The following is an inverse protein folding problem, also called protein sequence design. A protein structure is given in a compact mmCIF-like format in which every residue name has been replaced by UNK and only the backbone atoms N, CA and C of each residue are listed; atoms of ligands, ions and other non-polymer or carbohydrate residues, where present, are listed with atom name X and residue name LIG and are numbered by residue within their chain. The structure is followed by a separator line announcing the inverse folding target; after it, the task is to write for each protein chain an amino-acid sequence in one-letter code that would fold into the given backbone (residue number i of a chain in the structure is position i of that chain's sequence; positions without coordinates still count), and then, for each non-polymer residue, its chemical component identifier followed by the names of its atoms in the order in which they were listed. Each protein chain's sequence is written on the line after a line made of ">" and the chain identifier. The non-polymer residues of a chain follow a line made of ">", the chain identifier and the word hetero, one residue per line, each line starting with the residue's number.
data_IF_833686189338
#
_entry.id   IF_833686189338
#
_cell.length_a   1.000
_cell.length_b   1.000
_cell.length_c   1.000
_cell.angle_alpha   90.00
_cell.angle_beta   90.00
_cell.angle_gamma   90.00
#
_symmetry.space_group_name_H-M   'P 1'
#
loop_
_entity.id
_entity.type
_entity.pdbx_description
1 polymer ?
#
# COMPACT_ATOMS: atom_id res chain seq x y z
N UNK A 1 19.05 16.73 1.69
CA UNK A 1 18.24 16.62 2.93
C UNK A 1 19.35 15.09 3.37
N UNK A 2 19.79 14.97 4.97
CA UNK A 2 19.94 14.40 5.25
C UNK A 2 18.66 12.91 5.08
N UNK A 3 19.03 11.62 5.37
CA UNK A 3 17.83 10.73 6.14
C UNK A 3 17.22 10.80 7.18
N UNK A 4 16.02 10.37 7.08
CA UNK A 4 14.79 10.84 8.21
C UNK A 4 15.28 9.24 8.75
N UNK A 5 14.95 9.31 10.15
CA UNK A 5 15.42 8.11 10.84
C UNK A 5 14.43 7.34 11.68
N UNK A 6 13.40 8.42 11.81
CA UNK A 6 12.36 8.02 12.54
C UNK A 6 10.95 7.96 11.71
N UNK A 7 10.09 7.60 11.80
CA UNK A 7 8.39 7.52 11.29
C UNK A 7 8.01 9.14 11.91
N UNK A 8 8.52 10.06 13.18
CA UNK A 8 8.20 10.98 12.91
C UNK A 8 8.99 12.19 12.38
N UNK A 9 9.88 12.13 11.85
CA UNK A 9 11.04 12.65 11.19
C UNK A 9 10.57 12.79 9.75
N UNK A 10 9.78 11.68 9.40
CA UNK A 10 9.15 11.32 8.16
C UNK A 10 8.04 12.10 7.63
N UNK A 11 7.20 12.16 9.26
CA UNK A 11 5.98 12.68 8.99
C UNK A 11 6.41 14.31 9.13
N UNK A 12 6.85 14.85 9.39
CA UNK A 12 7.28 16.11 9.95
C UNK A 12 7.78 16.78 8.31
N UNK A 13 8.82 16.10 7.71
CA UNK A 13 9.28 16.39 6.49
C UNK A 13 8.08 16.18 5.38
N UNK A 14 7.07 15.20 5.21
CA UNK A 14 6.19 14.74 4.41
C UNK A 14 4.96 16.03 4.90
N UNK A 15 4.86 16.74 6.20
CA UNK A 15 3.99 17.95 6.30
C UNK A 15 4.57 18.93 6.17
N UNK A 16 5.82 19.12 6.02
CA UNK A 16 6.60 20.46 5.65
C UNK A 16 6.51 20.75 4.03
N UNK A 17 6.61 18.96 3.09
CA UNK A 17 6.77 19.08 2.15
C UNK A 17 5.18 19.15 1.50
N UNK A 18 4.39 19.30 1.75
CA UNK A 18 2.73 19.25 1.48
C UNK A 18 2.84 20.61 1.47
N UNK A 19 2.70 21.75 2.87
CA UNK A 19 2.62 22.86 3.20
C UNK A 19 3.50 24.11 1.99
N UNK A 20 4.79 23.36 1.98
CA UNK A 20 5.25 24.26 0.82
C UNK A 20 5.08 24.38 -0.61
N UNK A 21 4.02 22.75 -0.78
CA UNK A 21 3.65 22.66 -2.31
C UNK A 21 4.78 21.77 -3.02
N UNK A 22 6.08 21.51 -2.48
CA UNK A 22 7.14 20.64 -2.61
C UNK A 22 7.11 19.23 -3.31
N UNK A 23 5.88 18.47 -3.52
CA UNK A 23 5.23 17.22 -3.84
C UNK A 23 5.52 17.07 -5.29
N UNK A 24 5.79 15.84 -5.51
CA UNK A 24 5.17 15.51 -7.32
C UNK A 24 5.51 13.65 -6.98
N UNK A 25 4.87 13.40 -8.37
CA UNK A 25 4.51 11.91 -8.76
C UNK A 25 5.48 12.39 -10.16
N UNK A 26 5.67 10.65 -9.93
CA UNK A 26 6.59 9.49 -11.07
C UNK A 26 7.59 9.88 -10.98
N UNK A 27 8.19 11.09 -10.18
CA UNK A 27 9.49 11.08 -9.77
C UNK A 27 9.82 11.07 -8.28
N UNK A 28 11.30 10.57 -8.26
CA UNK A 28 11.78 10.19 -7.01
C UNK A 28 11.92 11.81 -6.17
N UNK A 29 12.89 12.63 -7.21
CA UNK A 29 13.42 13.93 -7.01
C UNK A 29 13.40 14.76 -7.82
N UNK A 30 12.95 15.87 -8.08
CA UNK A 30 13.12 16.98 -9.16
C UNK A 30 13.72 17.92 -9.10
N UNK A 31 13.86 19.04 -9.95
CA UNK A 31 14.48 19.90 -9.59
C UNK A 31 13.72 20.90 -10.36
N UNK A 32 12.38 22.26 -10.17
CA UNK A 32 11.77 22.65 -10.68
C UNK A 32 11.86 24.34 -10.28
N UNK A 33 11.95 25.14 -11.14
CA UNK A 33 12.01 26.84 -10.95
C UNK A 33 13.10 26.82 -9.48
N UNK A 34 14.37 26.37 -9.24
CA UNK A 34 15.07 26.59 -8.20
C UNK A 34 14.73 25.88 -7.05
N UNK A 35 13.49 24.94 -6.85
CA UNK A 35 13.37 23.92 -5.89
C UNK A 35 13.11 22.91 -6.04
N UNK A 36 14.08 21.68 -4.63
CA UNK A 36 13.88 20.76 -4.51
C UNK A 36 12.58 20.38 -4.70
N UNK A 37 11.81 19.16 -5.43
CA UNK A 37 10.21 18.11 -5.14
C UNK A 37 10.84 16.99 -4.69
N UNK A 38 9.90 16.09 -4.09
CA UNK A 38 10.21 14.66 -4.09
C UNK A 38 8.63 13.78 -4.11
N UNK A 39 8.97 12.96 -4.49
CA UNK A 39 7.70 12.05 -4.23
C UNK A 39 7.25 11.58 -2.56
N UNK A 40 6.16 10.57 -2.64
CA UNK A 40 6.01 10.44 -1.25
C UNK A 40 6.71 9.61 -0.36
N UNK A 41 7.76 8.65 -0.94
CA UNK A 41 9.35 8.46 -0.33
C UNK A 41 10.23 9.03 -0.14
N UNK A 42 10.19 9.61 -1.43
CA UNK A 42 11.53 10.56 -1.40
C UNK A 42 11.63 11.94 -0.76
N UNK A 43 10.64 12.36 0.48
CA UNK A 43 10.58 13.17 1.25
C UNK A 43 11.11 12.71 2.20
N UNK A 44 11.85 11.43 2.89
CA UNK A 44 12.71 10.52 3.83
C UNK A 44 14.01 10.75 2.80
N UNK A 45 14.67 11.11 2.02
CA UNK A 45 15.75 11.94 2.32
C UNK A 45 16.28 11.63 0.50
N UNK A 46 17.48 12.14 0.40
CA UNK A 46 17.89 12.64 -1.43
C UNK A 46 18.40 11.01 -1.85
N UNK A 47 18.73 10.12 -0.87
CA UNK A 47 19.39 8.61 -1.40
C UNK A 47 18.19 8.40 -1.48
N UNK A 48 16.75 8.24 -1.66
CA UNK A 48 15.75 7.49 -1.51
C UNK A 48 15.16 7.70 -3.00
N UNK A 49 15.86 6.85 -3.64
CA UNK A 49 15.76 6.59 -5.18
C UNK A 49 14.28 4.74 -5.50
N UNK A 50 14.12 5.11 -4.40
CA UNK A 50 13.45 3.32 -4.47
C UNK A 50 12.54 2.83 -2.98
N UNK A 51 11.90 2.04 -2.90
CA UNK A 51 11.32 1.52 -1.94
C UNK A 51 11.84 1.00 -1.04
N UNK A 52 13.19 -0.23 -1.15
CA UNK A 52 14.42 -1.21 -1.38
C UNK A 52 15.18 0.14 -0.34
N UNK A 53 15.20 1.58 -0.33
CA UNK A 53 15.98 2.09 0.76
C UNK A 53 15.30 2.92 1.58
N UNK A 54 14.15 2.62 1.65
CA UNK A 54 13.44 2.93 2.75
C UNK A 54 13.48 2.11 3.97
N UNK A 55 13.95 3.46 4.91
CA UNK A 55 14.31 2.73 6.56
C UNK A 55 13.06 2.09 7.07
N UNK A 56 13.41 0.74 7.70
CA UNK A 56 12.69 -0.07 8.42
C UNK A 56 12.20 0.52 9.68
N UNK A 57 12.77 1.12 10.15
CA UNK A 57 12.39 2.35 11.43
C UNK A 57 11.38 3.06 10.72
N UNK A 58 11.24 3.10 9.92
CA UNK A 58 9.98 4.51 9.39
C UNK A 58 8.85 3.82 9.02
N UNK A 59 8.86 2.48 8.49
CA UNK A 59 7.72 1.41 7.83
C UNK A 59 8.23 0.15 7.46
N UNK A 60 7.54 -0.90 7.52
CA UNK A 60 8.49 -2.12 7.02
C UNK A 60 8.17 -2.15 5.27
N UNK A 61 9.21 -2.55 4.88
CA UNK A 61 9.51 -2.16 3.19
C UNK A 61 8.47 -3.22 2.44
N UNK A 62 7.74 -4.10 2.90
CA UNK A 62 6.50 -4.78 2.29
C UNK A 62 5.29 -3.18 2.20
N UNK A 63 5.12 -2.63 3.23
CA UNK A 63 4.51 -1.05 3.32
C UNK A 63 5.10 -0.57 2.07
N UNK A 64 6.04 0.28 2.11
CA UNK A 64 7.01 0.96 1.37
C UNK A 64 7.18 0.56 -0.17
N UNK A 65 7.00 -0.45 -0.84
CA UNK A 65 7.14 -1.04 -1.94
C UNK A 65 5.36 -0.41 -2.20
N UNK A 66 4.75 -0.50 -1.45
CA UNK A 66 3.17 -0.25 -2.26
C UNK A 66 3.00 1.65 -2.28
N UNK A 67 3.91 2.13 -1.51
CA UNK A 67 3.86 3.94 -1.68
C UNK A 67 3.61 4.68 -3.10
N UNK A 68 5.05 4.00 -3.81
CA UNK A 68 4.82 4.69 -5.03
C UNK A 68 3.52 4.16 -6.10
N UNK A 69 2.71 2.82 -6.02
CA UNK A 69 1.82 2.60 -6.71
C UNK A 69 0.44 3.56 -6.32
N UNK A 70 0.74 3.36 -4.97
CA UNK A 70 -0.73 4.59 -3.61
C UNK A 70 -0.68 5.89 -4.41
N UNK A 71 0.53 6.39 -4.07
CA UNK A 71 1.05 8.08 -4.35
C UNK A 71 1.03 8.43 -6.04
N UNK A 72 1.43 7.36 -6.69
CA UNK A 72 1.33 8.08 -8.42
C UNK A 72 0.32 7.58 -9.14
N UNK A 73 -0.49 6.46 -8.85
CA UNK A 73 -2.14 6.47 -9.65
C UNK A 73 -3.41 7.28 -9.11
N UNK A 74 -3.09 8.12 -8.36
CA UNK A 74 -4.77 8.62 -7.79
C UNK A 74 -4.29 10.23 -8.47
N UNK A 75 -4.95 10.80 -8.42
CA UNK A 75 -5.25 12.47 -8.55
C UNK A 75 -4.33 13.00 -7.44
N UNK A 76 -3.31 13.72 -8.02
CA UNK A 76 -2.39 14.58 -7.56
C UNK A 76 -3.04 15.44 -5.93
N UNK A 77 -3.86 16.35 -5.99
CA UNK A 77 -4.74 16.72 -5.02
C UNK A 77 -5.30 15.29 -3.66
N UNK A 78 -5.72 14.36 -4.51
CA UNK A 78 -5.67 13.10 -3.13
C UNK A 78 -4.65 12.35 -2.77
N UNK A 79 -3.65 12.44 -3.68
CA UNK A 79 -2.06 11.67 -3.40
C UNK A 79 -1.51 12.20 -2.08
N UNK A 80 -1.46 13.44 -2.44
CA UNK A 80 -1.09 14.40 -1.65
C UNK A 80 -1.57 14.30 0.05
N UNK A 81 -3.01 14.18 -0.27
CA UNK A 81 -3.60 14.26 1.14
C UNK A 81 -3.88 12.82 1.93
N UNK A 82 -3.59 11.92 1.07
CA UNK A 82 -3.46 10.04 1.29
C UNK A 82 -2.05 10.17 2.28
N UNK A 83 -1.03 10.88 1.28
CA UNK A 83 0.31 10.87 2.45
C UNK A 83 0.43 11.37 3.84
N UNK A 84 -0.90 12.66 3.56
CA UNK A 84 0.09 13.39 4.81
C UNK A 84 -0.60 12.07 5.90
N UNK A 85 -2.25 11.48 5.38
CA UNK A 85 -3.34 10.87 6.56
C UNK A 85 -2.14 9.49 6.58
N UNK A 86 -1.58 8.79 5.60
CA UNK A 86 -0.92 7.74 5.64
C UNK A 86 0.69 7.82 6.99
N UNK A 87 1.17 8.90 6.68
CA UNK A 87 2.55 9.12 7.13
C UNK A 87 2.11 9.75 8.87
N UNK A 88 0.81 10.60 8.92
CA UNK A 88 0.63 10.20 10.67
C UNK A 88 0.22 9.17 10.66
N UNK A 89 -0.33 8.15 10.85
CA UNK A 89 -0.29 6.93 10.85
C UNK A 89 0.88 6.04 11.32
N UNK A 90 1.85 6.14 10.53
CA UNK A 90 3.19 5.90 10.54
C UNK A 90 4.10 6.29 11.69
N UNK A 91 3.70 7.68 12.13
CA UNK A 91 3.86 8.24 13.22
C UNK A 91 3.32 8.06 14.40
N UNK A 92 1.68 7.56 14.00
CA UNK A 92 1.60 6.88 15.63
C UNK A 92 1.74 5.56 16.23
N UNK A 93 2.05 4.92 14.98
CA UNK A 93 2.71 3.83 14.88
C UNK A 93 4.04 3.63 15.38
N UNK A 94 4.64 4.58 15.47
CA UNK A 94 6.37 4.58 15.01
C UNK A 94 7.19 3.47 14.63
N UNK A 95 6.35 3.57 13.50
CA UNK A 95 7.07 3.06 12.30
C UNK A 95 6.52 1.36 12.07
N UNK A 96 6.15 0.66 13.45
CA UNK A 96 5.74 -0.88 13.71
C UNK A 96 4.37 -0.87 12.89
N UNK A 97 4.51 -1.36 11.83
CA UNK A 97 3.40 -1.85 11.19
C UNK A 97 3.10 -3.56 11.30
N UNK A 98 1.89 -3.88 11.58
CA UNK A 98 2.30 -5.46 12.04
C UNK A 98 1.61 -6.20 10.64
N UNK A 99 1.97 -7.04 10.18
CA UNK A 99 1.82 -7.57 8.68
C UNK A 99 0.24 -8.09 8.80
N UNK A 100 -0.26 -8.03 10.24
CA UNK A 100 -2.07 -8.56 9.71
C UNK A 100 -2.85 -7.20 9.08
N UNK A 101 -2.04 -5.88 9.34
CA UNK A 101 -2.79 -4.83 8.29
C UNK A 101 -3.12 -5.22 6.87
N UNK A 102 -1.99 -6.24 6.58
CA UNK A 102 -2.16 -6.49 4.69
C UNK A 102 -3.19 -7.46 4.81
N UNK A 103 -2.93 -8.32 5.53
CA UNK A 103 -4.86 -9.51 5.83
C UNK A 103 -5.81 -8.64 5.76
N UNK A 104 -6.11 -7.87 6.87
CA UNK A 104 -7.11 -6.57 6.58
C UNK A 104 -7.49 -6.16 5.54
N UNK A 105 -6.46 -5.50 4.84
CA UNK A 105 -6.75 -4.45 3.59
C UNK A 105 -6.79 -5.40 2.47
N UNK A 106 -6.31 -6.50 2.44
CA UNK A 106 -7.11 -7.45 1.34
C UNK A 106 -8.31 -7.83 1.94
N UNK A 107 -8.76 -8.26 2.92
CA UNK A 107 -10.23 -8.89 3.45
C UNK A 107 -11.14 -8.07 3.16
N UNK A 108 -10.79 -6.15 3.59
CA UNK A 108 -11.81 -5.13 3.97
C UNK A 108 -12.01 -4.09 2.46
N UNK A 109 -11.18 -4.45 1.87
CA UNK A 109 -10.91 -3.41 0.56
C UNK A 109 -10.76 -3.85 -0.85
N UNK A 110 -9.10 -4.73 -1.16
CA UNK A 110 -8.98 -5.58 -2.37
C UNK A 110 -9.89 -6.34 -2.78
N UNK A 111 -10.27 -7.14 -2.30
CA UNK A 111 -11.02 -8.43 -2.63
C UNK A 111 -12.61 -8.03 -2.75
N UNK A 112 -12.99 -6.82 -1.87
CA UNK A 112 -14.74 -6.12 -1.82
C UNK A 112 -14.65 -5.28 -3.70
N UNK A 113 -13.44 -4.59 -3.68
CA UNK A 113 -13.70 -4.12 -4.93
C UNK A 113 -13.06 -5.14 -5.80
N UNK A 114 -12.43 -5.93 -6.09
CA UNK A 114 -12.32 -7.16 -6.58
C UNK A 114 -13.66 -7.90 -7.43
N UNK A 115 -14.49 -8.20 -6.40
CA UNK A 115 -15.80 -8.92 -6.67
C UNK A 115 -16.86 -7.64 -7.45
N UNK A 116 -16.85 -6.36 -6.82
CA UNK A 116 -17.61 -5.23 -7.73
C UNK A 116 -17.31 -5.23 -9.05
N UNK A 117 -15.51 -5.02 -9.17
CA UNK A 117 -15.34 -5.26 -10.85
C UNK A 117 -16.06 -6.40 -11.24
N UNK A 118 -15.73 -7.58 -10.97
CA UNK A 118 -16.01 -8.92 -11.69
C UNK A 118 -17.80 -8.92 -11.67
N UNK A 119 -18.54 -8.17 -11.12
CA UNK A 119 -19.91 -8.75 -11.03
C UNK A 119 -20.73 -7.05 -12.40
N UNK A 120 -19.35 -5.97 -12.16
CA UNK A 120 -19.77 -4.99 -13.38
C UNK A 120 -19.49 -5.51 -14.50
N UNK A 121 -18.48 -6.61 -14.84
CA UNK A 121 -18.24 -7.08 -16.11
C UNK A 121 -19.08 -8.49 -16.17
N UNK A 122 -19.95 -8.84 -15.55
CA UNK A 122 -20.36 -10.19 -15.65
C UNK A 122 -19.36 -11.26 -15.98
N UNK A 123 -18.40 -10.86 -14.93
CA UNK A 123 -17.78 -12.05 -14.92
C UNK A 123 -18.48 -12.94 -13.01
N UNK A 124 -17.78 -14.18 -12.66
CA UNK A 124 -17.78 -14.74 -11.70
C UNK A 124 -17.13 -13.94 -10.55
N UNK A 125 -17.85 -13.41 -9.64
CA UNK A 125 -16.78 -13.11 -7.99
C UNK A 125 -16.20 -14.02 -7.57
N UNK A 126 -16.67 -15.54 -7.51
CA UNK A 126 -16.47 -16.26 -6.77
C UNK A 126 -14.83 -17.21 -6.31
N UNK A 127 -14.21 -16.74 -7.22
CA UNK A 127 -12.52 -17.05 -6.63
C UNK A 127 -12.15 -15.80 -5.29
N UNK A 128 -13.06 -14.24 -5.92
CA UNK A 128 -12.55 -13.54 -4.78
C UNK A 128 -13.02 -13.63 -3.84
N UNK A 129 -14.48 -13.83 -3.75
CA UNK A 129 -14.89 -14.18 -2.22
C UNK A 129 -13.82 -15.15 -1.41
N UNK A 130 -13.59 -16.68 -2.28
CA UNK A 130 -12.57 -17.52 -1.92
C UNK A 130 -11.56 -16.66 -1.14
N UNK A 131 -10.93 -16.02 -1.98
CA UNK A 131 -9.43 -15.03 -1.21
C UNK A 131 -10.03 -14.38 0.03
N UNK A 132 -11.39 -13.35 -0.04
CA UNK A 132 -11.57 -12.62 0.84
C UNK A 132 -11.57 -13.56 2.10
N UNK A 133 -12.52 -14.28 1.92
CA UNK A 133 -12.44 -15.51 3.20
C UNK A 133 -11.19 -15.98 3.57
N UNK A 134 -10.32 -16.28 2.64
CA UNK A 134 -8.87 -16.61 3.13
C UNK A 134 -7.83 -15.93 3.81
N UNK A 135 -8.18 -14.39 3.58
CA UNK A 135 -7.75 -13.43 4.34
C UNK A 135 -8.12 -13.50 5.80
N UNK A 136 -9.87 -13.23 5.76
CA UNK A 136 -10.21 -13.02 6.92
C UNK A 136 -9.89 -14.43 7.61
N UNK A 137 -9.62 -15.12 7.33
CA UNK A 137 -9.14 -16.70 8.55
C UNK A 137 -7.53 -16.14 8.97
N UNK A 138 -6.58 -15.93 8.13
CA UNK A 138 -5.40 -15.20 8.53
C UNK A 138 -5.44 -14.64 9.44
N UNK A 139 -6.28 -13.23 9.35
CA UNK A 139 -6.77 -11.68 10.65
C UNK A 139 -7.03 -12.75 11.68
N UNK A 140 -7.97 -13.83 11.55
CA UNK A 140 -8.23 -14.65 12.84
C UNK A 140 -7.20 -15.51 13.62
N UNK A 141 -6.18 -15.71 12.80
CA UNK A 141 -5.13 -16.43 13.46
C UNK A 141 -5.19 -17.96 12.66
N UNK A 142 -6.00 -18.27 11.70
CA UNK A 142 -6.39 -19.46 10.97
C UNK A 142 -5.55 -19.31 9.92
N UNK A 143 -4.43 -19.64 9.86
CA UNK A 143 -3.37 -19.21 8.36
C UNK A 143 -3.52 -20.71 7.95
N UNK A 144 -4.18 -20.47 6.63
CA UNK A 144 -4.35 -21.79 5.52
C UNK A 144 -2.77 -22.15 5.37
N UNK A 145 -2.49 -23.28 5.05
CA UNK A 145 -1.71 -23.83 3.76
C UNK A 145 -1.26 -23.56 3.15
N UNK A 146 -0.07 -23.06 2.40
CA UNK A 146 0.60 -22.36 1.28
C UNK A 146 -0.03 -22.60 0.05
N UNK A 147 -0.42 -24.44 -0.08
CA UNK A 147 -0.56 -24.42 -1.57
C UNK A 147 -2.19 -24.46 -1.83
N UNK A 148 -3.15 -24.19 -0.46
CA UNK A 148 -4.76 -23.29 -0.53
C UNK A 148 -4.28 -22.07 -1.02
N UNK A 149 -3.71 -21.21 -0.21
CA UNK A 149 -3.08 -19.58 -0.86
C UNK A 149 -2.64 -19.98 -2.14
N UNK A 150 -2.47 -20.72 -3.02
CA UNK A 150 -1.12 -20.72 -4.09
C UNK A 150 -2.53 -21.31 -5.13
N UNK A 151 -3.66 -22.15 -5.13
CA UNK A 151 -4.39 -22.05 -5.57
C UNK A 151 -5.80 -21.40 -5.57
N UNK A 152 -6.50 -20.54 -4.55
CA UNK A 152 -7.09 -19.41 -4.59
C UNK A 152 -6.76 -18.23 -5.51
N UNK A 153 -5.49 -18.34 -5.08
CA UNK A 153 -4.65 -16.59 -5.47
C UNK A 153 -4.58 -17.29 -7.23
N UNK A 154 -4.48 -18.16 -7.90
CA UNK A 154 -4.24 -18.27 -8.77
C UNK A 154 -5.87 -18.74 -9.45
N UNK A 155 -6.52 -19.10 -9.11
CA UNK A 155 -8.31 -18.79 -9.51
C UNK A 155 -8.66 -17.32 -9.29
N UNK A 156 -8.20 -16.75 -8.63
CA UNK A 156 -8.55 -15.35 -8.16
C UNK A 156 -8.12 -14.51 -9.68
N UNK A 157 -6.38 -14.27 -9.75
CA UNK A 157 -5.90 -13.89 -10.82
C UNK A 157 -5.12 -14.89 -11.59
N UNK A 158 -5.88 -15.04 -12.92
CA UNK A 158 -5.33 -15.83 -13.92
C UNK A 158 -3.72 -15.76 -13.99
N UNK A 159 -2.86 -14.18 -13.76
CA UNK A 159 -1.43 -14.34 -13.76
C UNK A 159 -1.03 -14.62 -12.50
N UNK A 160 -1.15 -15.30 -11.48
CA UNK A 160 -0.86 -15.16 -9.99
C UNK A 160 0.16 -16.25 -9.56
N UNK A 161 0.64 -16.99 -11.05
CA UNK A 161 2.11 -17.91 -9.56
C UNK A 161 2.41 -17.46 -9.49
N UNK A 162 3.21 -16.18 -9.71
CA UNK A 162 4.05 -15.99 -8.93
C UNK A 162 4.07 -15.85 -7.40
N UNK A 163 2.64 -15.28 -6.89
CA UNK A 163 2.47 -14.75 -5.57
C UNK A 163 2.29 -15.79 -4.87
N UNK A 164 1.56 -17.25 -4.98
CA UNK A 164 1.49 -18.07 -4.04
C UNK A 164 2.85 -18.55 -3.31
N UNK A 165 3.94 -18.20 -3.66
CA UNK A 165 5.42 -18.15 -3.46
C UNK A 165 5.64 -17.49 -2.21
N UNK A 166 5.25 -16.24 -2.36
CA UNK A 166 6.14 -15.33 -1.51
C UNK A 166 5.15 -15.42 0.06
N UNK A 167 3.66 -15.87 0.08
CA UNK A 167 2.86 -15.95 1.16
C UNK A 167 3.23 -17.24 2.44
N UNK A 168 4.01 -18.35 1.32
CA UNK A 168 4.67 -19.51 2.08
C UNK A 168 6.15 -19.11 2.61
N UNK A 169 7.21 -18.65 2.47
CA UNK A 169 8.10 -18.37 3.35
C UNK A 169 7.60 -16.75 4.03
N UNK A 170 7.41 -17.19 5.33
CA UNK A 170 7.15 -15.96 6.39
C UNK A 170 8.72 -15.01 6.26
N UNK A 171 8.75 -14.34 5.76
CA UNK A 171 9.06 -12.97 5.55
C UNK A 171 8.79 -12.37 3.80
N UNK A 172 7.19 -12.23 4.04
CA UNK A 172 6.60 -11.61 2.63
C UNK A 172 7.48 -10.54 2.13
N UNK A 173 8.19 -10.16 1.66
CA UNK A 173 8.90 -8.76 1.62
C UNK A 173 8.81 -8.30 0.62
N UNK A 174 7.84 -8.75 -1.09
CA UNK A 174 7.57 -8.44 -2.06
C UNK A 174 6.36 -8.29 -2.95
N UNK A 175 5.22 -9.20 -2.52
CA UNK A 175 4.01 -8.99 -3.65
C UNK A 175 3.08 -8.51 -3.49
N UNK A 176 2.77 -7.49 -2.27
CA UNK A 176 1.45 -7.06 -2.02
C UNK A 176 0.85 -5.98 -3.30
N UNK A 177 2.24 -5.74 -4.33
CA UNK A 177 2.04 -4.84 -5.36
C UNK A 177 1.26 -4.91 -6.61
N UNK A 178 1.04 -6.18 -6.74
CA UNK A 178 0.46 -6.62 -8.38
C UNK A 178 -0.91 -6.60 -8.28
N UNK A 179 -1.50 -7.28 -7.07
CA UNK A 179 -2.90 -7.46 -7.00
C UNK A 179 -3.87 -6.33 -7.10
N UNK A 180 -3.58 -5.62 -6.25
CA UNK A 180 -4.34 -4.32 -6.63
C UNK A 180 -4.25 -3.24 -7.75
N UNK A 181 -3.49 -3.61 -8.38
CA UNK A 181 -2.98 -3.18 -10.07
C UNK A 181 -4.06 -3.64 -11.08
N UNK A 182 -3.96 -4.98 -10.83
CA UNK A 182 -4.68 -5.55 -11.69
C UNK A 182 -6.34 -4.95 -12.08
N UNK A 183 -6.61 -5.03 -10.82
CA UNK A 183 -8.39 -4.43 -10.69
C UNK A 183 -8.46 -2.77 -11.16
N UNK A 184 -7.13 -2.12 -10.43
CA UNK A 184 -7.29 -0.86 -11.17
C UNK A 184 -7.30 -0.32 -12.48
N UNK A 185 -6.42 -1.39 -13.24
CA UNK A 185 -5.50 -0.88 -14.68
C UNK A 185 -6.98 -1.48 -15.87
N UNK A 186 -7.83 -1.76 -14.88
CA UNK A 186 -8.63 -2.48 -16.37
C UNK A 186 -10.14 -1.44 -16.90
N UNK A 187 -9.91 -0.25 -16.45
CA UNK A 187 -10.70 0.68 -17.07
C UNK A 187 -10.64 2.11 -17.37
N UNK A 188 -11.49 2.99 -17.74
CA UNK A 188 -10.92 4.28 -18.29
C UNK A 188 -10.33 5.10 -16.53
N UNK A 189 -9.36 5.68 -17.22
CA UNK A 189 -8.42 6.71 -16.46
C UNK A 189 -9.20 7.41 -14.99
N UNK A 190 -10.14 7.64 -15.45
CA UNK A 190 -10.57 8.70 -14.17
C UNK A 190 -11.23 7.25 -13.40
N UNK A 191 -12.16 6.57 -13.80
CA UNK A 191 -12.26 5.13 -12.73
C UNK A 191 -11.00 4.59 -12.26
N UNK A 192 -9.81 4.37 -12.84
CA UNK A 192 -8.52 3.56 -12.44
C UNK A 192 -8.16 4.97 -11.21
N UNK A 193 -7.93 6.02 -11.08
CA UNK A 193 -7.66 6.88 -9.94
C UNK A 193 -8.95 6.60 -9.15
N UNK A 194 -10.25 6.80 -9.18
CA UNK A 194 -11.42 6.67 -8.17
C UNK A 194 -11.19 5.07 -7.35
N UNK A 195 -10.91 4.37 -8.22
CA UNK A 195 -10.20 2.85 -7.41
C UNK A 195 -9.04 2.73 -6.71
N UNK A 196 -8.47 3.56 -7.26
CA UNK A 196 -6.99 3.54 -6.86
C UNK A 196 -7.01 4.58 -5.58
N UNK A 197 -7.93 5.43 -5.18
CA UNK A 197 -7.58 6.49 -4.07
C UNK A 197 -8.44 5.88 -3.02
N UNK A 198 -9.66 4.79 -3.31
CA UNK A 198 -10.39 3.76 -2.20
C UNK A 198 -9.52 2.97 -1.93
N UNK A 199 -8.28 2.42 -2.70
CA UNK A 199 -7.55 0.90 -1.98
C UNK A 199 -6.42 2.04 -0.90
N UNK A 200 -5.89 2.98 -1.68
CA UNK A 200 -4.93 3.85 -0.78
C UNK A 200 -5.26 4.26 0.80
N UNK A 201 -6.72 4.93 0.48
CA UNK A 201 -7.24 5.17 1.47
C UNK A 201 -8.12 4.12 2.41
N UNK A 202 -7.96 2.77 1.77
CA UNK A 202 -8.51 1.53 2.26
C UNK A 202 -7.40 1.44 3.55
N UNK A 203 -6.12 1.54 3.18
CA UNK A 203 -4.82 0.93 3.54
C UNK A 203 -4.41 1.92 4.93
N UNK A 204 -5.02 3.57 4.89
CA UNK A 204 -4.74 4.46 6.08
C UNK A 204 -5.72 3.75 7.08
N UNK A 205 -6.89 3.27 6.62
CA UNK A 205 -8.41 3.05 7.83
C UNK A 205 -7.58 1.39 8.31
N UNK A 206 -7.01 0.47 6.99
CA UNK A 206 -6.59 -0.73 8.43
C UNK A 206 -5.03 -0.26 9.42
N UNK A 207 -4.70 0.84 8.77
CA UNK A 207 -3.66 1.50 9.87
C UNK A 207 -4.41 1.86 10.98
N UNK A 208 -4.93 2.37 10.93
CA UNK A 208 -5.91 3.74 12.09
C UNK A 208 -6.18 2.60 12.82
N UNK A 209 -6.66 1.07 12.77
CA UNK A 209 -7.64 -0.20 12.73
C UNK A 209 -6.19 -0.73 14.00
N UNK A 210 -5.16 -0.63 13.68
CA UNK A 210 -3.92 -1.11 14.69
C UNK A 210 -3.98 -0.47 16.17
N UNK A 211 -3.81 -0.71 17.15
CA UNK A 211 -3.61 -0.55 18.20
C UNK A 211 -2.09 0.46 18.58
N UNK A 212 -2.55 1.55 19.29
CA UNK A 212 -1.25 2.09 19.58
C UNK A 212 -0.38 1.12 20.12
N UNK A 213 1.14 0.96 20.06
CA UNK A 213 2.05 0.43 21.13
C UNK A 213 2.12 0.92 22.23
N UNK A 214 1.58 0.15 23.20
CA UNK A 214 1.85 0.75 24.73
C UNK A 214 3.51 1.39 24.71
N UNK A 215 3.43 2.84 25.61
CA UNK A 215 4.80 3.40 25.71
C UNK A 215 5.36 2.42 26.55
N UNK A 216 6.66 2.49 25.48
CA UNK A 216 7.89 1.28 26.77
C UNK A 216 8.21 2.22 28.05
#
# INVERSE_FOLDING_TARGET
>A
MTLATTAEEAFARYEAAFNDEKLTQGKWHVERDGRQLACALGVIGDEIDGPAKCPASIMPRWLAQMVPWFFDRMEFSDARQWGLDFYAELKRLNGQVPFDVVYRWHAEHVTVLAIEVSEQRGRSPEPHKKLQALHTRALAGDRAPVEEWRSILRDAYAYADAYAYAYADADAYADAYAYADAYAYADAYATRHARMKRLAFGMVECLKAVPKPEAA
#
